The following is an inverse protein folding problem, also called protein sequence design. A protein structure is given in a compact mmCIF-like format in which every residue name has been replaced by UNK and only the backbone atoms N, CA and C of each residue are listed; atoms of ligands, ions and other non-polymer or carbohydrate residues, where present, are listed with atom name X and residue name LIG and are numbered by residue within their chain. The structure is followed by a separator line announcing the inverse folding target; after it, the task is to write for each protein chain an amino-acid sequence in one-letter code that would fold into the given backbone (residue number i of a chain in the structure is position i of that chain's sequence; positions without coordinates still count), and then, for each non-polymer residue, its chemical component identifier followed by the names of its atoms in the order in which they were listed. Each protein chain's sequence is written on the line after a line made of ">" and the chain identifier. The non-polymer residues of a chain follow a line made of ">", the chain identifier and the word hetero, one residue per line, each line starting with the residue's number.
data_IF_080244767616
#
_entry.id   IF_080244767616
#
_cell.length_a   1.000
_cell.length_b   1.000
_cell.length_c   1.000
_cell.angle_alpha   90.00
_cell.angle_beta   90.00
_cell.angle_gamma   90.00
#
_symmetry.space_group_name_H-M   'P 1'
#
loop_
_entity.id
_entity.type
_entity.pdbx_description
1 polymer ?
#
# COMPACT_ATOMS: atom_id res chain seq x y z
N UNK A 1 -56.18 -90.42 -24.34
CA UNK A 1 -56.70 -88.80 -24.68
C UNK A 1 -56.50 -88.19 -23.95
N UNK A 2 -55.19 -86.98 -23.68
CA UNK A 2 -55.69 -86.16 -22.56
C UNK A 2 -54.76 -85.80 -21.78
N UNK A 3 -53.41 -85.62 -21.42
CA UNK A 3 -52.11 -85.34 -20.76
C UNK A 3 -52.52 -84.22 -20.23
N UNK A 4 -52.81 -84.15 -18.88
CA UNK A 4 -52.94 -82.74 -17.91
C UNK A 4 -51.03 -83.22 -17.98
N UNK A 5 -50.54 -82.43 -17.90
CA UNK A 5 -49.11 -82.24 -17.47
C UNK A 5 -49.22 -81.76 -16.11
N UNK A 6 -48.27 -82.72 -15.52
CA UNK A 6 -47.78 -82.29 -13.93
C UNK A 6 -47.02 -80.90 -14.39
N UNK A 7 -47.40 -79.74 -14.23
CA UNK A 7 -46.39 -79.03 -13.73
C UNK A 7 -45.75 -79.36 -12.36
N UNK A 8 -45.01 -80.14 -12.50
CA UNK A 8 -44.19 -80.27 -11.40
C UNK A 8 -43.63 -78.86 -10.87
N UNK A 9 -44.06 -78.54 -9.93
CA UNK A 9 -43.14 -77.77 -9.32
C UNK A 9 -42.47 -78.30 -8.72
N UNK A 10 -41.20 -77.83 -9.07
CA UNK A 10 -40.48 -78.58 -7.73
C UNK A 10 -40.54 -77.76 -5.89
N UNK A 11 -41.42 -78.30 -5.18
CA UNK A 11 -40.84 -77.73 -4.18
C UNK A 11 -40.15 -77.91 -3.32
N UNK A 12 -38.92 -77.35 -3.41
CA UNK A 12 -37.56 -77.38 -2.34
C UNK A 12 -36.55 -76.05 -3.21
N UNK A 13 -37.81 -75.46 -2.92
CA UNK A 13 -36.66 -73.81 -3.03
C UNK A 13 -37.00 -73.68 -1.42
N UNK A 14 -35.57 -73.94 -0.59
CA UNK A 14 -35.54 -73.13 0.67
C UNK A 14 -36.03 -71.58 0.78
N UNK A 15 -37.69 -71.02 1.47
CA UNK A 15 -37.95 -70.09 1.44
C UNK A 15 -37.09 -69.56 2.35
N UNK A 16 -36.61 -68.27 2.48
CA UNK A 16 -36.07 -67.05 2.88
C UNK A 16 -36.73 -67.28 4.81
N UNK A 17 -35.37 -67.62 5.70
CA UNK A 17 -35.93 -67.48 7.22
C UNK A 17 -36.33 -66.45 7.24
N UNK A 18 -37.10 -66.01 8.63
CA UNK A 18 -37.33 -64.39 9.37
C UNK A 18 -35.88 -64.09 9.66
N UNK A 19 -34.86 -64.93 10.05
CA UNK A 19 -33.71 -64.76 10.17
C UNK A 19 -32.85 -63.47 9.14
N UNK A 20 -32.84 -64.19 7.98
CA UNK A 20 -32.11 -63.78 6.73
C UNK A 20 -33.08 -62.65 6.27
N UNK A 21 -34.72 -62.71 6.53
CA UNK A 21 -35.01 -61.37 6.13
C UNK A 21 -34.34 -59.84 6.77
N UNK A 22 -34.14 -60.41 8.40
CA UNK A 22 -34.18 -59.41 9.21
C UNK A 22 -32.27 -58.81 8.92
N UNK A 23 -31.54 -60.31 9.29
CA UNK A 23 -30.19 -59.51 8.35
C UNK A 23 -30.11 -58.81 7.20
N UNK A 24 -30.80 -59.24 5.99
CA UNK A 24 -30.82 -58.43 4.87
C UNK A 24 -31.54 -56.97 4.86
N UNK A 25 -32.48 -57.33 6.10
CA UNK A 25 -33.02 -55.50 6.30
C UNK A 25 -32.17 -54.67 7.05
N UNK A 26 -31.42 -54.96 7.99
CA UNK A 26 -30.31 -54.57 8.84
C UNK A 26 -28.82 -54.33 7.84
N UNK A 27 -28.67 -54.92 7.20
CA UNK A 27 -27.55 -54.67 6.32
C UNK A 27 -28.10 -53.24 5.62
N UNK A 28 -28.82 -53.77 4.84
CA UNK A 28 -29.80 -52.56 4.11
C UNK A 28 -29.73 -51.30 4.68
N UNK A 29 -30.81 -50.95 5.84
CA UNK A 29 -30.27 -50.39 6.32
C UNK A 29 -29.40 -49.59 6.73
N UNK A 30 -28.23 -50.01 6.87
CA UNK A 30 -26.80 -49.50 7.05
C UNK A 30 -26.40 -49.28 6.00
N UNK A 31 -26.40 -49.65 4.93
CA UNK A 31 -26.13 -49.42 3.61
C UNK A 31 -26.53 -47.70 3.30
N UNK A 32 -28.18 -47.63 3.27
CA UNK A 32 -28.73 -46.27 3.02
C UNK A 32 -28.39 -45.38 3.85
N UNK A 33 -28.15 -45.78 5.13
CA UNK A 33 -27.61 -44.58 6.55
C UNK A 33 -26.13 -44.15 5.64
N UNK A 34 -25.16 -45.01 5.73
CA UNK A 34 -24.19 -44.32 4.80
C UNK A 34 -24.04 -44.23 3.54
N UNK A 35 -24.94 -44.40 2.80
CA UNK A 35 -25.54 -43.46 1.34
C UNK A 35 -25.43 -42.15 2.04
N UNK A 36 -26.61 -41.98 2.90
CA UNK A 36 -27.43 -40.74 2.81
C UNK A 36 -26.17 -39.63 3.81
N UNK A 37 -25.66 -40.06 5.21
CA UNK A 37 -24.37 -39.52 5.49
C UNK A 37 -23.22 -38.76 4.53
N UNK A 38 -23.27 -39.97 3.80
CA UNK A 38 -21.87 -39.01 2.53
C UNK A 38 -22.40 -38.28 1.48
N UNK A 39 -24.12 -38.38 1.12
CA UNK A 39 -24.42 -37.22 0.26
C UNK A 39 -24.68 -35.96 1.45
N UNK A 40 -24.84 -36.27 2.34
CA UNK A 40 -25.07 -34.93 3.36
C UNK A 40 -23.84 -34.38 3.58
N UNK A 41 -22.51 -34.95 3.78
CA UNK A 41 -21.58 -34.54 3.48
C UNK A 41 -20.49 -34.07 2.69
N UNK A 42 -21.15 -34.30 1.14
CA UNK A 42 -20.50 -34.43 0.11
C UNK A 42 -21.48 -32.50 -0.35
N UNK A 43 -22.83 -32.55 0.06
CA UNK A 43 -23.38 -31.39 -0.09
C UNK A 43 -23.56 -30.37 0.66
N UNK A 44 -22.81 -30.56 2.47
CA UNK A 44 -22.15 -29.58 3.08
C UNK A 44 -20.59 -28.78 2.76
N UNK A 45 -20.15 -29.82 1.86
CA UNK A 45 -18.60 -29.67 1.60
C UNK A 45 -18.87 -29.01 0.33
N UNK A 46 -19.69 -28.98 -0.62
CA UNK A 46 -19.75 -28.42 -1.71
C UNK A 46 -20.42 -26.47 -1.33
N UNK A 47 -21.85 -26.42 -0.07
CA UNK A 47 -21.61 -25.34 0.45
C UNK A 47 -20.88 -24.47 0.61
N UNK A 48 -20.14 -25.23 1.76
CA UNK A 48 -19.02 -24.47 2.18
C UNK A 48 -17.38 -24.16 1.34
N UNK A 49 -17.08 -24.61 0.57
CA UNK A 49 -16.36 -24.74 -0.66
C UNK A 49 -16.87 -23.61 -1.37
N UNK A 50 -17.95 -23.21 -2.11
CA UNK A 50 -18.68 -22.05 -3.03
C UNK A 50 -18.70 -20.64 -2.01
N UNK A 51 -18.73 -21.17 -0.71
CA UNK A 51 -18.73 -19.72 0.22
C UNK A 51 -17.23 -19.30 0.54
N UNK A 52 -16.46 -20.16 0.93
CA UNK A 52 -14.84 -20.12 0.70
C UNK A 52 -14.01 -19.46 -0.34
N UNK A 53 -14.71 -19.35 -1.56
CA UNK A 53 -14.36 -19.16 -3.12
C UNK A 53 -14.87 -18.13 -2.68
N UNK A 54 -17.07 -17.51 -2.71
CA UNK A 54 -17.14 -16.12 -2.80
C UNK A 54 -16.30 -15.39 -1.82
N UNK A 55 -15.81 -16.03 -0.11
CA UNK A 55 -15.36 -14.88 0.35
C UNK A 55 -13.79 -14.46 0.14
N UNK A 56 -13.28 -15.20 -0.63
CA UNK A 56 -11.92 -15.08 -1.30
C UNK A 56 -11.82 -14.13 -3.06
N UNK A 57 -12.88 -14.30 -3.28
CA UNK A 57 -13.31 -12.54 -4.44
C UNK A 57 -13.68 -11.66 -3.73
N UNK A 58 -14.57 -11.54 -2.61
CA UNK A 58 -14.63 -10.49 -1.67
C UNK A 58 -13.54 -10.06 -1.38
N UNK A 59 -12.91 -10.73 -0.50
CA UNK A 59 -11.66 -10.30 0.11
C UNK A 59 -10.57 -9.39 -0.45
N UNK A 60 -10.61 -10.00 -1.87
CA UNK A 60 -10.03 -9.39 -2.94
C UNK A 60 -10.17 -8.36 -3.61
N UNK A 61 -11.58 -7.76 -4.00
CA UNK A 61 -11.93 -7.46 -3.91
C UNK A 61 -12.14 -5.92 -2.95
N UNK A 62 -12.73 -6.11 -1.68
CA UNK A 62 -12.05 -5.04 -0.45
C UNK A 62 -10.73 -4.71 -0.74
N UNK A 63 -9.82 -5.53 -0.97
CA UNK A 63 -8.59 -5.05 -0.96
C UNK A 63 -8.39 -4.02 -1.91
N UNK A 64 -8.48 -4.18 -2.60
CA UNK A 64 -8.69 -3.20 -4.16
C UNK A 64 -9.14 -1.86 -3.90
N UNK A 65 -10.23 -2.44 -2.90
CA UNK A 65 -11.16 -0.76 -2.49
C UNK A 65 -10.27 0.10 -1.53
N UNK A 66 -9.95 -0.75 -0.12
CA UNK A 66 -8.82 -0.28 1.02
C UNK A 66 -7.80 0.45 0.20
N UNK A 67 -7.08 -0.12 -0.80
CA UNK A 67 -5.40 0.20 -1.10
C UNK A 67 -6.17 1.98 -2.11
N UNK A 68 -7.41 2.14 -2.88
CA UNK A 68 -7.87 3.29 -3.38
C UNK A 68 -8.10 4.23 -2.20
N UNK A 69 -8.54 3.39 -1.19
CA UNK A 69 -9.15 4.45 0.02
C UNK A 69 -7.99 5.09 1.07
N UNK A 70 -7.06 4.24 0.66
CA UNK A 70 -5.47 4.57 1.59
C UNK A 70 -5.17 5.63 0.31
N UNK A 71 -4.81 5.55 -0.84
CA UNK A 71 -3.97 6.46 -1.74
C UNK A 71 -4.85 7.70 -1.75
N UNK A 72 -5.86 7.63 -1.64
CA UNK A 72 -6.69 8.99 -1.90
C UNK A 72 -6.67 9.89 -0.18
N UNK A 73 -6.63 9.38 0.62
CA UNK A 73 -6.02 10.19 1.94
C UNK A 73 -4.84 10.40 1.73
N UNK A 74 -3.64 9.36 1.20
CA UNK A 74 -2.83 9.85 1.32
C UNK A 74 -2.27 11.28 0.60
N UNK A 75 -2.72 11.15 -0.96
CA UNK A 75 -2.78 12.03 -1.88
C UNK A 75 -3.73 13.31 -0.92
N UNK A 76 -4.46 13.47 0.03
CA UNK A 76 -4.72 14.36 0.62
C UNK A 76 -3.66 14.93 2.09
N UNK A 77 -2.97 14.34 2.18
CA UNK A 77 -1.94 14.43 3.11
C UNK A 77 -2.46 14.06 4.57
N UNK A 78 -3.78 12.84 4.52
CA UNK A 78 -4.31 12.44 5.57
C UNK A 78 -3.04 11.44 6.48
N UNK A 79 -2.78 11.13 7.82
CA UNK A 79 -1.87 9.92 8.14
C UNK A 79 -3.41 8.70 8.90
N UNK A 80 -2.95 7.83 8.18
CA UNK A 80 -3.48 6.52 8.83
C UNK A 80 -3.34 7.07 10.54
N UNK A 81 -4.48 7.49 10.94
CA UNK A 81 -4.12 6.96 12.62
C UNK A 81 -4.32 5.43 13.04
N UNK A 82 -2.83 4.93 13.87
CA UNK A 82 -2.99 3.66 14.80
C UNK A 82 -3.17 4.22 15.99
N UNK A 83 -4.01 2.90 16.23
CA UNK A 83 -5.09 3.08 17.66
C UNK A 83 -5.98 1.60 18.10
N UNK A 84 -5.82 2.13 19.66
CA UNK A 84 -6.42 0.58 20.23
C UNK A 84 -8.16 0.75 19.56
N UNK A 85 -8.57 1.43 19.39
CA UNK A 85 -10.16 1.54 19.25
C UNK A 85 -10.70 1.39 17.63
N UNK A 86 -11.20 -0.24 17.53
CA UNK A 86 -11.79 -0.08 15.58
C UNK A 86 -12.43 1.12 15.42
N UNK A 87 -12.41 1.19 13.88
CA UNK A 87 -12.86 2.26 13.35
C UNK A 87 -13.89 1.67 12.15
N UNK A 88 -15.08 1.71 11.88
CA UNK A 88 -15.58 1.55 10.67
C UNK A 88 -15.23 1.06 9.34
N UNK A 89 -15.23 0.06 8.78
CA UNK A 89 -14.82 -0.41 7.86
C UNK A 89 -15.64 0.53 6.65
N UNK A 90 -17.03 0.60 6.46
CA UNK A 90 -17.58 1.28 5.56
C UNK A 90 -17.86 2.88 5.68
N UNK A 91 -17.35 3.47 6.70
CA UNK A 91 -17.24 4.99 6.97
C UNK A 91 -15.83 4.74 6.14
N UNK A 92 -14.91 4.53 6.36
CA UNK A 92 -13.48 4.56 5.66
C UNK A 92 -13.50 4.23 4.27
N UNK A 93 -14.14 3.47 3.71
CA UNK A 93 -14.09 2.99 2.28
C UNK A 93 -15.12 4.17 2.07
N UNK A 94 -15.91 5.02 2.66
CA UNK A 94 -16.85 5.74 2.44
C UNK A 94 -17.55 6.85 3.11
N UNK A 95 -17.10 7.92 3.52
CA UNK A 95 -17.72 8.81 4.63
C UNK A 95 -18.95 8.74 4.70
N UNK A 96 -20.06 8.75 3.37
CA UNK A 96 -20.95 8.93 2.81
C UNK A 96 -21.94 7.72 3.21
N UNK A 97 -21.40 6.43 3.32
CA UNK A 97 -22.03 5.57 4.07
C UNK A 97 -22.51 4.96 5.40
N UNK A 98 -23.52 5.63 5.71
CA UNK A 98 -23.80 6.08 7.45
C UNK A 98 -24.58 4.95 7.77
N UNK A 99 -25.66 4.69 6.69
CA UNK A 99 -26.71 3.36 6.86
C UNK A 99 -25.74 2.28 5.97
N UNK A 100 -24.59 1.73 5.87
CA UNK A 100 -23.67 0.86 5.71
C UNK A 100 -24.55 -0.16 4.26
N UNK A 101 -25.26 0.75 3.80
CA UNK A 101 -26.15 -0.16 2.54
C UNK A 101 -25.23 -0.49 1.48
N UNK A 102 -23.74 0.55 1.16
CA UNK A 102 -23.46 0.91 -0.45
C UNK A 102 -21.95 -0.74 0.17
N UNK A 103 -21.23 -0.61 1.35
CA UNK A 103 -20.74 -1.53 1.92
C UNK A 103 -21.35 -2.71 2.00
N UNK A 104 -22.58 -2.87 2.56
CA UNK A 104 -23.36 -4.45 2.53
C UNK A 104 -23.72 -4.78 0.84
N UNK A 105 -24.31 -4.20 0.45
CA UNK A 105 -24.71 -4.18 -1.46
C UNK A 105 -23.13 -4.76 -2.08
N UNK A 106 -22.28 -4.37 -1.53
CA UNK A 106 -20.64 -4.73 -2.94
C UNK A 106 -20.46 -5.59 -1.75
N UNK A 107 -20.09 -5.93 -0.92
CA UNK A 107 -19.33 -7.01 0.02
C UNK A 107 -20.57 -8.31 0.29
N UNK A 108 -21.33 -8.16 0.51
CA UNK A 108 -22.29 -8.80 0.92
C UNK A 108 -22.47 -9.03 2.44
N UNK A 109 -22.40 -7.87 2.92
CA UNK A 109 -22.40 -7.68 4.53
C UNK A 109 -23.08 -8.60 5.61
N UNK A 110 -24.27 -8.47 4.62
CA UNK A 110 -25.19 -9.39 5.17
C UNK A 110 -24.64 -10.98 5.51
N UNK A 111 -24.38 -11.61 4.93
CA UNK A 111 -23.82 -13.46 5.20
C UNK A 111 -21.93 -12.76 5.82
N UNK A 112 -21.36 -11.72 5.30
CA UNK A 112 -20.21 -12.01 5.76
C UNK A 112 -19.78 -11.40 6.95
N UNK A 113 -18.88 -11.63 7.95
CA UNK A 113 -18.38 -10.43 8.82
C UNK A 113 -16.44 -10.11 8.26
N UNK A 114 -16.03 -8.69 8.25
CA UNK A 114 -14.99 -8.46 7.50
C UNK A 114 -14.40 -7.48 8.83
N UNK A 115 -12.54 -7.99 9.47
CA UNK A 115 -11.84 -7.37 10.00
C UNK A 115 -11.11 -6.96 8.99
N UNK A 116 -10.67 -5.57 9.53
CA UNK A 116 -9.34 -5.37 8.48
C UNK A 116 -8.24 -4.37 9.61
N UNK A 117 -7.04 -5.13 9.00
CA UNK A 117 -5.64 -4.60 9.82
C UNK A 117 -4.77 -4.02 8.97
N UNK A 118 -4.29 -2.58 9.07
CA UNK A 118 -3.40 -1.84 8.27
C UNK A 118 -2.55 -1.47 9.08
N UNK A 119 -0.81 -1.84 8.71
CA UNK A 119 0.20 -1.56 9.51
C UNK A 119 0.78 -0.67 8.56
N UNK A 120 1.66 0.92 9.27
CA UNK A 120 2.47 1.20 8.06
C UNK A 120 4.11 0.30 8.17
N UNK A 121 4.76 0.28 6.68
CA UNK A 121 5.73 -0.48 6.51
C UNK A 121 6.86 0.21 7.45
N UNK A 122 7.84 -0.23 8.08
CA UNK A 122 8.98 0.49 8.48
C UNK A 122 10.21 0.01 7.69
N UNK A 123 10.89 1.34 7.23
CA UNK A 123 11.81 1.33 6.00
C UNK A 123 12.87 0.43 6.34
N UNK A 124 13.25 -0.61 7.24
CA UNK A 124 14.35 -0.85 7.49
C UNK A 124 13.74 -2.36 8.39
N UNK A 125 12.91 -2.96 8.20
CA UNK A 125 11.98 -4.26 8.74
C UNK A 125 11.61 -4.65 6.92
N UNK A 126 12.59 -5.98 7.00
CA UNK A 126 12.44 -7.17 6.32
C UNK A 126 11.30 -8.31 6.19
N UNK A 127 10.98 -8.30 7.94
CA UNK A 127 9.61 -8.76 8.32
C UNK A 127 8.62 -8.27 8.99
N UNK A 128 7.38 -8.50 9.06
CA UNK A 128 5.98 -7.87 9.20
C UNK A 128 5.54 -8.54 10.62
N UNK A 129 5.57 -8.27 11.71
CA UNK A 129 4.37 -9.01 12.95
C UNK A 129 3.24 -7.58 13.30
N UNK A 130 2.05 -8.33 12.63
CA UNK A 130 0.62 -7.28 13.23
C UNK A 130 0.51 -7.52 14.35
N UNK A 131 0.58 -6.78 15.26
CA UNK A 131 0.47 -6.77 16.76
C UNK A 131 -0.49 -5.28 16.88
N UNK A 132 -1.65 -6.40 17.97
CA UNK A 132 -2.70 -5.53 18.53
C UNK A 132 -2.81 -3.86 18.60
N UNK A 133 -1.69 -3.22 19.40
CA UNK A 133 -1.80 -2.41 19.55
C UNK A 133 -0.94 -1.43 18.38
N UNK A 134 -0.49 -1.42 17.30
CA UNK A 134 0.15 -1.27 16.13
C UNK A 134 -0.30 -1.11 14.72
N UNK A 135 -1.86 -1.31 14.90
CA UNK A 135 -2.49 -1.54 13.56
C UNK A 135 -3.69 -0.66 13.60
N UNK A 136 -3.85 0.28 12.83
CA UNK A 136 -5.03 0.59 12.00
C UNK A 136 -6.11 -0.70 12.31
N UNK A 137 -7.23 -0.93 13.37
CA UNK A 137 -8.36 -1.83 12.94
C UNK A 137 -9.62 -1.42 12.21
N UNK A 138 -9.73 -1.86 11.59
CA UNK A 138 -11.37 -1.12 10.70
C UNK A 138 -12.02 -2.39 10.39
N UNK A 139 -13.35 -2.66 11.65
CA UNK A 139 -14.51 -3.75 11.52
C UNK A 139 -15.83 -3.27 10.55
N UNK A 140 -16.29 -4.50 9.79
CA UNK A 140 -17.43 -3.76 9.31
C UNK A 140 -18.72 -4.03 10.53
N UNK A 141 -19.44 -3.31 10.63
CA UNK A 141 -20.49 -3.16 11.39
C UNK A 141 -21.60 -3.13 10.80
N UNK A 142 -23.07 -4.04 11.42
CA UNK A 142 -23.67 -4.33 11.32
C UNK A 142 -25.15 -3.39 11.73
N UNK A 143 -25.96 -3.12 11.11
CA UNK A 143 -27.17 -2.27 12.37
C UNK A 143 -26.61 -1.23 13.42
N UNK A 144 -25.85 -0.78 13.29
CA UNK A 144 -25.63 0.44 14.43
C UNK A 144 -25.29 -0.37 15.40
N UNK A 145 -24.74 -1.97 15.62
CA UNK A 145 -23.90 -2.46 16.96
C UNK A 145 -22.95 -1.43 17.37
N UNK A 146 -22.30 -1.40 18.89
CA UNK A 146 -21.03 -1.14 19.02
C UNK A 146 -20.20 -1.91 18.46
N UNK A 147 -19.03 -1.22 18.15
CA UNK A 147 -17.52 -1.84 17.82
C UNK A 147 -17.24 -2.67 18.82
N UNK A 148 -17.64 -3.76 18.55
CA UNK A 148 -16.66 -4.82 19.24
C UNK A 148 -15.32 -5.44 18.95
N UNK A 149 -14.34 -5.11 19.58
CA UNK A 149 -12.93 -5.75 18.71
C UNK A 149 -13.18 -7.19 18.62
N UNK A 150 -12.90 -7.69 17.72
CA UNK A 150 -13.20 -9.66 17.88
C UNK A 150 -12.54 -9.83 18.44
N UNK A 151 -13.15 -10.74 19.88
CA UNK A 151 -12.92 -11.73 20.91
C UNK A 151 -11.84 -12.55 20.52
N UNK A 152 -11.78 -12.97 19.13
CA UNK A 152 -10.37 -13.46 18.89
C UNK A 152 -9.34 -13.00 17.42
N UNK A 153 -8.70 -12.44 18.20
CA UNK A 153 -7.53 -11.67 16.79
C UNK A 153 -7.03 -12.95 16.25
N UNK A 154 -7.15 -13.37 15.55
CA UNK A 154 -6.69 -14.36 14.32
C UNK A 154 -4.84 -14.77 15.49
N UNK A 155 -4.60 -15.63 15.41
CA UNK A 155 -3.53 -16.14 15.76
C UNK A 155 -1.96 -15.11 15.42
N UNK A 156 -1.09 -14.59 16.14
CA UNK A 156 0.09 -14.03 15.49
C UNK A 156 0.72 -14.50 14.11
N UNK A 157 0.32 -13.75 13.46
CA UNK A 157 0.58 -14.85 11.91
C UNK A 157 0.01 -13.91 10.49
N UNK A 158 1.15 -13.03 9.89
CA UNK A 158 1.56 -14.32 9.29
C UNK A 158 3.51 -13.38 8.39
N UNK A 159 4.47 -13.74 8.74
CA UNK A 159 5.56 -13.14 8.52
C UNK A 159 5.85 -12.70 7.14
N UNK A 160 4.99 -11.49 6.63
CA UNK A 160 5.30 -11.26 5.31
C UNK A 160 6.82 -10.81 5.25
N UNK A 161 7.41 -11.66 4.36
CA UNK A 161 9.44 -11.54 4.18
C UNK A 161 9.02 -10.69 2.79
N UNK A 162 9.79 -9.32 3.27
CA UNK A 162 9.79 -8.35 1.97
C UNK A 162 10.98 -8.76 2.02
N UNK A 163 11.16 -8.87 0.36
CA UNK A 163 12.45 -8.66 -0.37
C UNK A 163 13.26 -7.16 -0.19
N UNK A 164 14.43 -7.47 -0.27
CA UNK A 164 15.15 -6.20 0.26
C UNK A 164 14.33 -5.07 -1.60
N UNK A 165 14.56 -5.88 -2.70
CA UNK A 165 13.82 -4.93 -3.25
C UNK A 165 12.73 -4.87 -3.71
N UNK A 166 11.63 -4.63 -2.74
CA UNK A 166 10.82 -4.55 -2.95
C UNK A 166 10.51 -3.57 -1.83
N UNK A 167 11.10 -2.87 -0.95
CA UNK A 167 11.25 -1.64 0.04
C UNK A 167 12.55 -0.77 -0.73
N UNK A 168 12.60 -0.85 -1.84
CA UNK A 168 13.50 0.18 -2.85
C UNK A 168 12.10 1.93 -2.70
N UNK A 169 11.88 2.30 -1.64
CA UNK A 169 11.80 3.33 -1.62
C UNK A 169 12.37 4.24 -3.33
N UNK A 170 11.89 4.62 -4.25
CA UNK A 170 12.72 5.12 -5.20
C UNK A 170 13.38 6.19 -3.86
N UNK A 171 14.34 5.98 -4.37
CA UNK A 171 15.48 7.03 -3.40
C UNK A 171 16.14 7.54 -5.03
N UNK A 172 15.55 8.78 -5.13
CA UNK A 172 16.29 9.89 -6.41
C UNK A 172 17.45 9.96 -6.45
N UNK A 173 18.21 9.77 -5.05
CA UNK A 173 19.57 9.55 -4.92
C UNK A 173 20.36 8.50 -5.02
N UNK A 174 19.69 7.48 -5.71
CA UNK A 174 20.55 6.55 -7.08
C UNK A 174 20.56 5.99 -8.08
N UNK A 175 21.08 7.37 -8.69
CA UNK A 175 21.58 8.16 -9.51
C UNK A 175 23.48 7.11 -9.89
N UNK A 176 23.04 6.25 -10.81
CA UNK A 176 24.22 5.44 -11.19
C UNK A 176 25.23 5.78 -12.27
N UNK A 177 25.13 7.23 -12.22
CA UNK A 177 26.00 8.45 -12.78
C UNK A 177 26.09 9.40 -12.05
N UNK A 178 26.47 9.30 -10.71
CA UNK A 178 26.68 10.49 -9.99
C UNK A 178 27.54 11.68 -10.99
N UNK A 179 27.16 12.44 -11.06
CA UNK A 179 28.07 13.67 -11.43
C UNK A 179 29.52 14.19 -10.62
N UNK A 180 30.39 14.58 -11.33
CA UNK A 180 31.51 14.80 -10.74
C UNK A 180 30.97 15.87 -9.26
N UNK A 181 30.26 16.40 -9.21
CA UNK A 181 29.97 17.87 -8.07
C UNK A 181 28.79 17.37 -7.99
N UNK A 182 28.21 17.21 -6.39
CA UNK A 182 26.53 17.91 -6.02
C UNK A 182 26.64 18.00 -4.85
N UNK A 183 25.41 18.85 -4.98
CA UNK A 183 25.07 19.47 -3.53
C UNK A 183 23.38 19.59 -3.43
N UNK A 184 23.18 19.57 -2.11
CA UNK A 184 21.74 19.27 -1.98
C UNK A 184 21.65 20.23 -0.53
N UNK A 185 20.50 20.99 -1.11
CA UNK A 185 19.73 21.28 -0.09
C UNK A 185 18.19 21.23 0.19
N UNK A 186 17.91 21.23 1.55
CA UNK A 186 16.36 21.51 1.71
C UNK A 186 16.11 22.58 2.66
N UNK A 187 14.40 22.91 2.03
CA UNK A 187 14.42 23.95 3.65
C UNK A 187 13.30 22.99 4.27
N UNK A 188 13.35 23.39 5.59
CA UNK A 188 12.32 22.26 6.42
C UNK A 188 11.29 23.23 7.24
N UNK A 189 10.86 24.08 6.47
CA UNK A 189 9.86 24.87 7.18
C UNK A 189 10.25 25.63 7.81
N UNK A 190 11.86 26.69 8.18
CA UNK A 190 11.87 27.76 8.69
C UNK A 190 13.61 28.33 8.48
N UNK A 191 14.48 26.77 8.18
CA UNK A 191 15.63 27.56 7.41
C UNK A 191 15.84 26.31 6.25
N UNK A 192 16.81 26.59 5.40
CA UNK A 192 17.62 26.28 4.51
C UNK A 192 18.57 25.25 5.39
N UNK A 193 18.75 24.01 5.28
CA UNK A 193 19.67 22.64 5.43
C UNK A 193 20.49 22.46 4.52
N UNK A 194 21.88 22.11 4.69
CA UNK A 194 22.49 20.89 3.66
C UNK A 194 21.95 19.60 4.06
N UNK A 195 21.21 18.87 3.11
CA UNK A 195 20.98 17.20 3.16
C UNK A 195 22.05 16.34 2.87
N UNK A 196 23.25 16.43 1.56
CA UNK A 196 24.10 15.98 1.08
C UNK A 196 25.02 17.01 0.59
N UNK A 197 26.58 16.63 1.18
CA UNK A 197 27.40 17.03 0.50
C UNK A 197 28.07 16.18 -0.46
N UNK A 198 28.73 16.00 -1.83
CA UNK A 198 29.71 15.62 -2.56
C UNK A 198 30.67 16.73 -2.69
N UNK A 199 31.88 16.76 -1.35
CA UNK A 199 32.50 17.19 -1.58
C UNK A 199 33.66 17.27 -2.72
N UNK A 200 34.27 18.58 -3.36
CA UNK A 200 35.33 18.48 -4.09
C UNK A 200 35.95 19.31 -3.77
N UNK A 201 37.64 19.14 -3.91
CA UNK A 201 38.66 19.36 -3.72
C UNK A 201 38.82 21.04 -4.27
N UNK A 202 37.64 21.42 -5.07
CA UNK A 202 38.03 22.32 -5.77
C UNK A 202 37.11 23.30 -6.13
N UNK A 203 36.10 23.36 -6.00
CA UNK A 203 34.62 23.58 -6.09
C UNK A 203 33.55 23.94 -4.77
N UNK A 204 32.85 24.49 -4.30
CA UNK A 204 32.47 24.92 -2.77
C UNK A 204 31.41 25.58 -3.41
N UNK A 205 30.27 25.32 -2.83
CA UNK A 205 28.85 26.08 -2.97
C UNK A 205 28.33 25.86 -1.29
N UNK A 206 28.07 27.32 -2.00
CA UNK A 206 27.56 27.97 -0.17
C UNK A 206 26.21 28.11 -0.76
N UNK A 207 24.82 27.95 0.06
CA UNK A 207 23.84 28.66 0.52
C UNK A 207 23.80 29.67 1.24
N UNK A 208 23.22 30.91 1.37
CA UNK A 208 23.08 31.58 2.40
C UNK A 208 21.82 31.83 2.29
N UNK A 209 20.99 31.87 3.36
CA UNK A 209 19.84 32.88 3.69
C UNK A 209 19.69 34.51 3.55
N UNK A 210 19.04 35.06 2.77
CA UNK A 210 19.14 36.70 3.18
C UNK A 210 17.99 36.92 3.83
N UNK A 211 16.92 36.63 3.17
CA UNK A 211 15.70 36.86 4.31
C UNK A 211 14.89 35.84 4.33
N UNK A 212 13.53 35.63 5.64
CA UNK A 212 12.83 34.97 5.51
C UNK A 212 11.17 35.49 5.33
N UNK A 213 11.44 36.98 4.76
CA UNK A 213 10.28 37.42 4.35
C UNK A 213 10.27 38.65 3.59
N UNK A 214 10.44 38.67 1.77
CA UNK A 214 10.22 37.24 1.01
C UNK A 214 11.46 36.47 1.41
N UNK A 215 11.56 34.96 1.51
CA UNK A 215 11.98 34.19 1.16
C UNK A 215 12.87 34.11 0.48
N UNK A 216 14.20 34.58 0.41
CA UNK A 216 15.39 35.14 -0.75
C UNK A 216 16.77 34.12 -0.01
N UNK A 217 17.07 33.65 -1.05
CA UNK A 217 18.46 32.63 -0.87
C UNK A 217 19.16 32.68 -1.96
N UNK A 218 20.28 33.24 -1.74
CA UNK A 218 21.97 33.28 -2.35
C UNK A 218 22.84 31.96 -2.51
N UNK A 219 22.91 30.95 -3.52
CA UNK A 219 24.10 29.93 -3.53
C UNK A 219 24.98 31.02 -4.86
N UNK A 220 26.09 30.21 -4.04
CA UNK A 220 27.42 30.55 -4.65
C UNK A 220 28.53 29.31 -4.72
N UNK A 221 28.62 29.53 -6.21
CA UNK A 221 29.55 28.38 -6.95
C UNK A 221 30.93 29.23 -6.75
N UNK A 222 31.68 28.66 -5.74
CA UNK A 222 33.24 29.04 -6.03
C UNK A 222 34.31 28.11 -5.91
N UNK A 223 35.75 28.63 -6.49
CA UNK A 223 36.87 27.49 -5.86
C UNK A 223 37.00 27.34 -4.84
N UNK A 224 37.81 26.37 -4.12
CA UNK A 224 37.68 26.27 -2.59
C UNK A 224 39.20 26.80 -2.51
N UNK A 225 39.81 27.35 -3.70
CA UNK A 225 41.36 28.26 -3.29
C UNK A 225 41.14 29.85 -4.06
N UNK A 226 41.74 30.54 -3.44
CA UNK A 226 41.75 31.55 -4.34
C UNK A 226 42.33 32.29 -5.59
N UNK A 227 42.94 30.67 -5.91
CA UNK A 227 43.02 30.93 -7.18
C UNK A 227 42.46 29.84 -7.94
N UNK A 228 42.31 29.84 -9.27
CA UNK A 228 41.25 28.98 -10.51
C UNK A 228 42.36 27.84 -10.30
N UNK A 229 41.85 26.79 -10.09
CA UNK A 229 42.15 25.41 -10.13
C UNK A 229 41.63 24.86 -11.51
N UNK A 230 42.77 24.73 -12.47
CA UNK A 230 42.14 23.74 -14.06
C UNK A 230 41.37 22.95 -14.18
N UNK A 231 40.21 23.28 -13.79
CA UNK A 231 38.74 23.23 -14.04
C UNK A 231 38.89 22.31 -15.70
N UNK A 232 38.40 21.09 -16.32
CA UNK A 232 38.17 21.04 -17.85
C UNK A 232 36.86 21.19 -18.33
N UNK A 233 36.92 22.00 -19.00
CA UNK A 233 35.27 22.66 -19.92
C UNK A 233 33.94 21.54 -19.51
N UNK A 234 34.18 20.01 -19.36
CA UNK A 234 33.26 19.11 -19.39
C UNK A 234 32.93 19.36 -17.49
N UNK A 235 33.39 19.55 -16.61
CA UNK A 235 33.28 19.17 -15.14
C UNK A 235 31.90 20.26 -15.17
N UNK A 236 30.49 19.36 -14.84
CA UNK A 236 29.15 20.09 -14.73
C UNK A 236 29.24 19.83 -12.73
N UNK A 237 28.84 21.10 -12.32
CA UNK A 237 28.89 20.93 -10.87
C UNK A 237 26.38 20.59 -11.03
N UNK A 238 26.40 19.58 -10.17
CA UNK A 238 24.65 19.57 -9.91
C UNK A 238 24.18 20.25 -8.60
N UNK A 239 23.37 21.25 -8.98
CA UNK A 239 22.65 21.91 -7.00
C UNK A 239 21.17 21.04 -7.58
N UNK A 240 20.97 21.19 -6.41
CA UNK A 240 19.90 20.26 -5.86
C UNK A 240 19.00 20.99 -4.61
N UNK A 241 18.16 22.20 -5.37
CA UNK A 241 17.33 22.62 -4.04
C UNK A 241 15.57 22.34 -3.62
N UNK A 242 15.71 21.21 -2.68
CA UNK A 242 14.17 21.20 -2.32
C UNK A 242 13.73 22.38 -1.58
N UNK A 243 12.33 23.13 -2.08
CA UNK A 243 11.46 23.84 -1.89
C UNK A 243 10.36 23.16 -1.76
N UNK A 244 9.96 22.08 -1.39
CA UNK A 244 8.90 21.40 -1.53
C UNK A 244 7.62 21.92 -0.10
N UNK A 245 8.36 21.77 1.22
CA UNK A 245 7.93 22.62 2.35
C UNK A 245 8.21 24.24 2.10
N UNK A 246 8.16 24.69 1.32
CA UNK A 246 8.14 26.19 1.30
C UNK A 246 6.72 26.60 0.82
N UNK A 247 5.71 27.30 1.80
CA UNK A 247 4.44 28.13 1.36
C UNK A 247 4.80 29.30 0.40
N UNK A 248 4.50 28.44 -1.32
CA UNK A 248 4.98 29.66 -1.97
C UNK A 248 3.46 29.95 -2.45
N UNK A 249 2.27 29.36 -1.55
CA UNK A 249 1.19 30.49 -1.96
C UNK A 249 0.93 31.47 -0.82
N UNK A 250 1.63 31.38 0.09
CA UNK A 250 1.89 32.85 0.86
C UNK A 250 3.03 33.62 0.42
N UNK A 251 4.24 33.14 0.25
CA UNK A 251 5.50 33.34 0.00
C UNK A 251 5.98 33.34 -1.65
N UNK A 252 6.76 34.02 -1.94
CA UNK A 252 7.60 34.40 -2.89
C UNK A 252 8.88 33.97 -2.97
N UNK A 253 9.65 32.79 -3.49
CA UNK A 253 10.82 32.63 -3.25
C UNK A 253 11.91 33.16 -4.63
N UNK A 254 12.98 33.78 -4.11
CA UNK A 254 13.68 34.32 -4.69
C UNK A 254 15.09 33.74 -4.81
N UNK A 255 15.63 33.02 -5.43
CA UNK A 255 17.22 32.50 -5.57
C UNK A 255 17.64 33.24 -6.49
N UNK A 256 19.54 33.64 -5.59
CA UNK A 256 20.36 34.35 -6.51
C UNK A 256 21.15 33.13 -6.75
N UNK A 257 21.61 33.06 -7.83
CA UNK A 257 22.72 31.79 -8.30
C UNK A 257 23.69 32.26 -9.11
N UNK A 258 24.85 32.45 -8.35
CA UNK A 258 26.39 33.07 -8.54
C UNK A 258 27.26 31.93 -9.38
N UNK A 259 27.94 31.87 -10.41
CA UNK A 259 28.60 31.00 -10.99
C UNK A 259 29.76 31.62 -11.10
N UNK A 260 30.71 31.43 -10.17
CA UNK A 260 32.22 32.14 -10.24
C UNK A 260 33.16 31.24 -10.65
N UNK A 261 32.56 30.33 -11.30
CA UNK A 261 33.89 29.28 -11.79
C UNK A 261 33.59 28.78 -13.15
N UNK A 262 34.28 28.14 -14.18
CA UNK A 262 34.02 28.06 -15.50
C UNK A 262 33.13 26.59 -15.78
N UNK A 263 32.94 26.22 -14.57
CA UNK A 263 32.02 24.67 -14.70
C UNK A 263 30.81 25.10 -14.82
N UNK A 264 30.13 24.64 -15.78
CA UNK A 264 28.57 23.99 -15.75
C UNK A 264 27.71 23.91 -15.04
N UNK A 265 26.73 24.32 -14.29
CA UNK A 265 26.29 24.56 -13.13
C UNK A 265 24.55 23.67 -13.77
N UNK A 266 23.94 22.75 -13.48
CA UNK A 266 22.57 22.29 -13.58
C UNK A 266 22.23 22.48 -12.16
N UNK A 267 21.17 23.37 -11.71
CA UNK A 267 20.48 23.60 -10.93
C UNK A 267 19.08 23.34 -11.20
N UNK A 268 18.91 22.29 -9.90
CA UNK A 268 17.70 21.47 -9.87
C UNK A 268 16.22 22.12 -8.90
N UNK A 269 15.73 22.58 -9.03
CA UNK A 269 14.63 22.85 -8.06
C UNK A 269 13.35 22.56 -8.03
N UNK A 270 13.32 21.43 -6.91
CA UNK A 270 12.11 20.73 -6.36
C UNK A 270 10.83 21.80 -6.04
N UNK A 271 9.49 21.21 -5.85
CA UNK A 271 8.53 22.01 -5.73
C UNK A 271 7.39 20.69 -5.36
N UNK A 272 6.67 20.86 -4.45
CA UNK A 272 5.38 20.60 -3.87
C UNK A 272 4.62 19.83 -5.19
N UNK A 273 3.79 18.79 -5.27
CA UNK A 273 3.12 17.91 -6.09
C UNK A 273 1.62 19.01 -6.71
N UNK A 274 1.51 20.33 -6.68
CA UNK A 274 0.65 21.37 -7.46
C UNK A 274 1.36 21.71 -8.78
N UNK A 275 0.92 21.39 -9.59
CA UNK A 275 0.97 21.66 -11.20
C UNK A 275 1.10 23.19 -11.48
N UNK A 276 2.50 23.12 -11.91
CA UNK A 276 2.83 24.51 -13.19
C UNK A 276 2.82 25.99 -12.40
N UNK A 277 1.46 26.46 -11.64
CA UNK A 277 0.84 27.60 -11.19
C UNK A 277 1.55 28.34 -10.09
N UNK A 278 2.74 27.64 -9.51
CA UNK A 278 2.99 28.05 -8.26
C UNK A 278 4.69 28.49 -8.72
N UNK A 279 5.06 27.93 -10.43
CA UNK A 279 6.56 28.20 -10.38
C UNK A 279 6.68 29.84 -10.90
N UNK A 280 5.48 31.03 -10.45
CA UNK A 280 5.97 32.25 -10.98
C UNK A 280 5.63 32.74 -9.57
N UNK A 281 6.55 32.03 -8.29
CA UNK A 281 6.54 32.16 -7.28
C UNK A 281 7.91 31.93 -7.18
N UNK A 282 8.47 31.20 -8.13
CA UNK A 282 9.91 31.11 -7.97
C UNK A 282 10.52 31.67 -8.77
N UNK A 283 11.44 33.06 -8.60
CA UNK A 283 12.12 33.86 -8.83
C UNK A 283 13.51 33.13 -8.71
N UNK A 284 14.27 32.92 -9.93
CA UNK A 284 15.63 32.20 -10.10
C UNK A 284 16.41 33.47 -11.00
N UNK A 285 17.41 34.30 -10.58
CA UNK A 285 18.38 35.07 -10.96
C UNK A 285 19.46 34.17 -10.74
N UNK A 286 19.94 33.84 -12.22
CA UNK A 286 21.14 33.32 -12.79
C UNK A 286 22.29 34.36 -13.24
N UNK A 287 23.50 34.19 -12.59
CA UNK A 287 24.86 35.15 -12.42
C UNK A 287 25.92 34.47 -13.24
N UNK A 288 26.11 34.56 -14.12
CA UNK A 288 27.61 33.87 -14.83
C UNK A 288 28.70 34.88 -14.72
N UNK A 289 29.85 34.50 -13.68
CA UNK A 289 30.89 35.91 -13.58
C UNK A 289 31.79 35.12 -14.53
N UNK A 290 31.96 33.71 -14.90
CA UNK A 290 33.43 33.59 -15.85
C UNK A 290 32.57 33.61 -16.95
N UNK A 291 33.26 33.73 -17.66
CA UNK A 291 32.84 33.96 -19.21
C UNK A 291 32.59 32.34 -19.88
N UNK A 292 33.15 31.44 -19.35
CA UNK A 292 33.61 30.22 -20.12
C UNK A 292 32.45 29.50 -19.29
N UNK A 293 32.21 29.23 -17.76
CA UNK A 293 31.16 29.08 -17.45
C UNK A 293 29.58 28.89 -18.23
N UNK A 294 28.53 28.37 -17.86
CA UNK A 294 27.15 28.42 -17.57
C UNK A 294 26.21 27.74 -16.93
N UNK A 295 25.26 28.51 -16.34
CA UNK A 295 24.20 27.93 -15.75
C UNK A 295 22.40 27.49 -16.02
N UNK A 296 22.41 26.52 -16.36
CA UNK A 296 21.19 25.58 -16.80
C UNK A 296 20.24 25.73 -15.48
N UNK A 297 19.02 25.81 -15.48
CA UNK A 297 18.20 25.82 -14.83
C UNK A 297 17.05 24.42 -15.34
N UNK A 298 16.63 23.22 -14.19
CA UNK A 298 15.47 22.29 -14.20
C UNK A 298 14.26 23.05 -13.19
N UNK A 299 12.90 22.38 -13.14
CA UNK A 299 12.70 22.70 -12.33
C UNK A 299 11.65 21.20 -12.11
N UNK A 300 11.43 20.86 -11.07
CA UNK A 300 10.76 19.08 -11.19
C UNK A 300 10.02 19.55 -10.38
N UNK A 301 8.97 18.65 -10.04
CA UNK A 301 7.88 18.33 -9.11
C UNK A 301 9.06 17.19 -7.94
N UNK A 302 8.90 17.25 -6.51
CA UNK A 302 9.79 16.41 -6.67
C UNK A 302 8.58 15.23 -5.74
N UNK A 303 8.85 14.27 -5.85
CA UNK A 303 8.26 13.21 -5.65
C UNK A 303 8.67 12.34 -4.41
N UNK A 304 7.12 12.86 -3.03
CA UNK A 304 7.47 12.87 -2.06
C UNK A 304 6.90 10.99 -1.71
N UNK A 305 7.87 10.31 -0.99
CA UNK A 305 8.05 9.17 -0.43
C UNK A 305 6.69 8.91 0.16
N UNK A 306 5.66 8.56 -0.51
CA UNK A 306 4.38 7.83 0.53
C UNK A 306 4.69 6.65 0.85
N UNK A 307 3.98 6.31 2.63
CA UNK A 307 4.33 4.91 2.95
C UNK A 307 3.48 4.27 2.67
N UNK A 308 4.93 2.91 2.60
CA UNK A 308 4.26 1.67 2.34
C UNK A 308 2.77 1.22 3.48
N UNK A 309 1.69 0.23 3.57
CA UNK A 309 1.19 -0.46 3.92
C UNK A 309 0.66 -1.94 3.75
N UNK A 310 0.63 -2.54 5.03
CA UNK A 310 0.29 -3.89 4.96
C UNK A 310 -0.91 -3.86 5.39
N UNK A 311 -2.37 -4.80 4.79
CA UNK A 311 -3.35 -4.22 4.79
C UNK A 311 -3.68 -6.32 4.95
N UNK A 312 -4.30 -6.73 6.24
CA UNK A 312 -4.73 -8.03 6.42
C UNK A 312 -6.07 -8.03 6.50
N UNK A 313 -6.82 -9.10 5.97
CA UNK A 313 -8.32 -9.08 5.68
C UNK A 313 -8.82 -10.48 6.13
N UNK A 314 -9.75 -10.89 7.00
CA UNK A 314 -10.16 -11.48 7.85
C UNK A 314 -11.68 -11.55 7.21
N UNK A 315 -12.04 -12.71 6.70
CA UNK A 315 -13.49 -12.95 6.25
C UNK A 315 -14.23 -13.78 6.99
N UNK A 316 -15.25 -13.32 7.70
CA UNK A 316 -15.82 -14.79 8.88
C UNK A 316 -17.27 -15.17 8.11
N UNK A 317 -17.91 -16.54 8.34
CA UNK A 317 -19.07 -16.54 8.20
C UNK A 317 -20.13 -16.25 9.15
N UNK A 318 -21.18 -15.33 9.18
CA UNK A 318 -22.00 -14.89 9.97
C UNK A 318 -22.70 -15.76 10.50
N UNK A 319 -23.30 -16.62 9.40
CA UNK A 319 -24.26 -17.80 9.61
C UNK A 319 -23.77 -18.94 10.56
N UNK A 320 -22.14 -18.91 10.55
CA UNK A 320 -21.68 -20.53 11.26
C UNK A 320 -20.98 -20.03 12.13
N UNK A 321 -21.21 -18.99 13.09
CA UNK A 321 -20.83 -18.42 14.44
C UNK A 321 -19.36 -17.94 14.14
N UNK A 322 -19.45 -17.06 12.70
CA UNK A 322 -17.85 -16.87 12.94
C UNK A 322 -17.14 -17.29 12.52
N UNK A 323 -17.25 -18.21 12.11
CA UNK A 323 -15.75 -19.39 11.05
C UNK A 323 -15.02 -18.22 10.30
N UNK A 324 -13.45 -18.38 10.16
CA UNK A 324 -13.21 -17.75 9.06
C UNK A 324 -13.11 -18.54 7.86
N UNK A 325 -13.64 -17.83 6.96
CA UNK A 325 -13.27 -18.60 5.67
C UNK A 325 -12.14 -18.03 5.01
N UNK A 326 -11.82 -17.18 4.88
CA UNK A 326 -10.47 -16.48 4.23
C UNK A 326 -9.84 -15.62 5.21
N UNK A 327 -8.80 -15.68 5.37
CA UNK A 327 -7.60 -15.19 5.75
C UNK A 327 -6.61 -14.75 4.45
N UNK A 328 -6.08 -13.43 4.25
CA UNK A 328 -5.63 -12.64 3.09
C UNK A 328 -4.57 -11.27 3.64
N UNK A 329 -2.93 -11.70 3.63
CA UNK A 329 -2.43 -10.56 3.31
C UNK A 329 -2.29 -9.87 2.07
N UNK A 330 -2.34 -8.42 2.24
CA UNK A 330 -1.62 -7.83 0.91
C UNK A 330 -1.24 -6.73 1.55
N UNK A 331 -0.11 -5.83 0.16
CA UNK A 331 0.72 -4.87 0.18
C UNK A 331 0.26 -3.72 -0.66
N UNK A 332 0.08 -2.35 -0.64
CA UNK A 332 0.08 -1.43 -0.30
C UNK A 332 1.16 -0.62 -0.52
N UNK A 333 1.35 -1.19 -2.03
CA UNK A 333 2.95 0.17 -2.41
C UNK A 333 2.79 1.39 -2.86
N UNK A 334 3.25 2.46 -2.91
CA UNK A 334 2.90 3.49 -3.20
C UNK A 334 3.62 3.36 -4.66
N UNK A 335 3.42 3.37 -5.92
CA UNK A 335 4.22 3.37 -7.12
C UNK A 335 4.25 4.86 -7.52
N UNK A 336 5.68 5.21 -7.24
CA UNK A 336 6.19 6.18 -7.98
C UNK A 336 5.41 7.09 -9.06
N UNK A 337 5.07 6.25 -9.62
CA UNK A 337 4.81 6.71 -11.06
C UNK A 337 3.63 7.39 -11.42
N UNK A 338 4.12 8.50 -11.20
CA UNK A 338 2.80 9.39 -12.27
C UNK A 338 1.61 9.85 -11.65
N UNK A 339 1.31 10.41 -10.79
CA UNK A 339 0.56 11.46 -10.60
C UNK A 339 0.61 12.67 -11.97
N UNK A 340 0.79 12.38 -12.71
CA UNK A 340 0.34 13.35 -14.25
C UNK A 340 -1.10 12.88 -14.32
N UNK A 341 -2.58 14.30 -13.20
CA UNK A 341 -3.46 14.89 -14.25
C UNK A 341 -3.15 16.00 -14.85
#
# INVERSE_FOLDING_TARGET
>A
MGKICKFFKDENEPGFSYIEVLVAVTIFSFSILSILTMSFSALKNAIFGRRCYEAAIMAQNLSEEIKKAIEKRLMNGELLEEGEEPKSLALFLNSNDTDYCIFNQAFNGKEYEYDVYIKQTETNQTQYQLMADQVLTLVHIDEGKKIEVPSLMPDTITELSLSPSNISIFNPYNCTNVPNFADYFNYNGSNWSIKMNYPADKIQVDLQEESTVPLNCKIVVRYVSSFPVSLVSDDRVEIYLDASEVDLEAFKLSIRLENNTKSNVLFIVYRRDEVNQLDKNIGIFPIQNDPEGNIFIERKTQTIPQNNYIIRIVVRDKKNGSKILKDMVDLYSHDYRIATY
#
